data_IF_767231003791
#
_entry.id   IF_767231003791
#
_cell.length_a   1.000
_cell.length_b   1.000
_cell.length_c   1.000
_cell.angle_alpha   90.00
_cell.angle_beta   90.00
_cell.angle_gamma   90.00
#
_symmetry.space_group_name_H-M   'P 1'
#
loop_
_entity.id
_entity.type
_entity.pdbx_description
1 polymer ?
#
# COMPACT_ATOMS: atom_id res chain seq x y z
N UNK A 1 -22.70 -18.20 28.88
CA UNK A 1 -23.12 -17.38 28.62
C UNK A 1 -22.36 -15.63 28.77
N UNK A 2 -21.16 -16.33 29.30
CA UNK A 2 -20.55 -14.91 28.49
C UNK A 2 -19.75 -14.73 27.30
N UNK A 3 -19.61 -15.25 26.63
CA UNK A 3 -19.41 -15.57 25.13
C UNK A 3 -20.51 -14.47 24.56
N UNK A 4 -21.66 -14.36 25.17
CA UNK A 4 -22.78 -13.92 24.17
C UNK A 4 -22.69 -12.01 24.97
N UNK A 5 -22.02 -11.70 26.15
CA UNK A 5 -21.92 -11.05 26.73
C UNK A 5 -20.38 -9.94 26.35
N UNK A 6 -19.79 -10.97 25.46
CA UNK A 6 -18.71 -10.52 24.97
C UNK A 6 -18.72 -10.09 23.37
N UNK A 7 -20.07 -10.50 22.85
CA UNK A 7 -20.35 -10.11 21.05
C UNK A 7 -20.94 -8.64 21.85
N UNK A 8 -21.53 -8.56 22.51
CA UNK A 8 -23.19 -7.25 22.99
C UNK A 8 -22.30 -5.76 23.18
N UNK A 9 -20.48 -6.62 23.97
CA UNK A 9 -19.70 -5.37 24.82
C UNK A 9 -19.17 -4.49 23.47
N UNK A 10 -19.05 -5.99 22.21
CA UNK A 10 -18.18 -5.51 21.21
C UNK A 10 -18.91 -4.76 19.90
N UNK A 11 -20.52 -4.99 20.09
CA UNK A 11 -21.16 -4.22 19.14
C UNK A 11 -21.77 -2.74 19.55
N UNK A 12 -21.72 -2.34 21.03
CA UNK A 12 -21.73 -1.12 21.69
C UNK A 12 -20.63 -0.42 21.25
N UNK A 13 -19.65 -0.90 21.56
CA UNK A 13 -18.27 -0.19 21.13
C UNK A 13 -17.92 0.22 19.88
N UNK A 14 -18.25 -1.09 19.10
CA UNK A 14 -18.57 -0.38 17.48
C UNK A 14 -19.10 0.42 17.15
N UNK A 15 -20.72 0.37 17.97
CA UNK A 15 -21.71 1.66 17.00
C UNK A 15 -21.36 2.75 17.91
N UNK A 16 -20.56 2.41 18.54
CA UNK A 16 -20.08 4.01 19.68
C UNK A 16 -18.83 4.56 18.41
N UNK A 17 -18.37 3.94 17.96
CA UNK A 17 -16.42 4.38 17.23
C UNK A 17 -17.37 4.96 15.43
N UNK A 18 -18.78 4.50 15.02
CA UNK A 18 -19.31 5.07 13.97
C UNK A 18 -19.89 6.02 14.39
N UNK A 19 -20.72 6.19 15.24
CA UNK A 19 -21.40 7.40 16.12
C UNK A 19 -20.49 8.78 16.11
N UNK A 20 -19.25 8.28 16.54
CA UNK A 20 -18.45 9.49 16.90
C UNK A 20 -17.81 9.72 15.41
N UNK A 21 -17.59 9.18 14.67
CA UNK A 21 -16.91 9.09 13.24
C UNK A 21 -18.31 10.11 12.31
N UNK A 22 -19.12 9.91 12.41
CA UNK A 22 -20.43 10.67 11.74
C UNK A 22 -20.82 11.58 12.10
N UNK A 23 -20.51 12.09 13.90
CA UNK A 23 -20.39 13.06 14.23
C UNK A 23 -19.43 14.28 13.87
N UNK A 24 -18.50 13.84 13.93
CA UNK A 24 -16.75 14.64 13.27
C UNK A 24 -16.77 15.05 11.84
N UNK A 25 -17.80 14.35 11.15
CA UNK A 25 -17.67 14.89 9.62
C UNK A 25 -18.59 15.99 8.99
N UNK A 26 -18.92 16.48 10.10
CA UNK A 26 -19.54 18.14 10.43
C UNK A 26 -18.97 19.21 10.35
N UNK A 27 -17.63 19.23 11.13
CA UNK A 27 -16.86 20.37 11.27
C UNK A 27 -15.94 20.40 9.96
N UNK A 28 -15.54 21.98 9.71
CA UNK A 28 -15.23 22.05 8.40
C UNK A 28 -14.15 21.32 8.68
N UNK A 29 -13.77 20.49 7.48
CA UNK A 29 -13.22 19.62 7.44
C UNK A 29 -12.10 19.21 6.16
N UNK A 30 -10.97 19.44 6.36
CA UNK A 30 -9.77 20.07 5.91
C UNK A 30 -9.60 18.97 4.58
N UNK A 31 -10.09 17.83 5.22
CA UNK A 31 -9.89 16.61 4.68
C UNK A 31 -11.56 16.43 3.20
N UNK A 32 -11.93 17.13 3.05
CA UNK A 32 -13.22 17.20 2.29
C UNK A 32 -12.73 16.78 1.04
N UNK A 33 -13.34 15.89 0.33
CA UNK A 33 -12.86 15.68 -1.01
C UNK A 33 -12.59 16.80 -2.18
N UNK A 34 -13.06 18.03 -1.93
CA UNK A 34 -13.43 18.87 -2.98
C UNK A 34 -11.96 20.25 -2.31
N UNK A 35 -11.55 20.02 -1.52
CA UNK A 35 -10.62 20.26 -0.53
C UNK A 35 -9.08 20.34 -1.21
N UNK A 36 -9.42 19.06 -1.36
CA UNK A 36 -8.16 17.91 -2.08
C UNK A 36 -8.33 17.71 -3.64
N UNK A 37 -9.51 17.89 -4.08
CA UNK A 37 -9.12 17.83 -5.68
C UNK A 37 -8.42 18.65 -6.22
N UNK A 38 -7.89 18.12 -7.45
CA UNK A 38 -6.90 18.45 -8.49
C UNK A 38 -7.09 19.92 -9.06
N UNK A 39 -6.44 20.96 -8.87
CA UNK A 39 -6.71 22.59 -9.27
C UNK A 39 -6.00 22.60 -10.48
N UNK A 40 -6.51 23.13 -11.75
CA UNK A 40 -5.71 23.51 -12.76
C UNK A 40 -5.88 25.15 -12.71
N UNK A 41 -4.63 25.88 -13.21
CA UNK A 41 -4.68 27.05 -13.36
C UNK A 41 -4.47 27.25 -14.56
N UNK A 42 -5.31 28.06 -15.15
CA UNK A 42 -5.10 28.81 -16.96
C UNK A 42 -3.93 29.32 -17.09
N UNK A 43 -2.96 28.70 -18.11
CA UNK A 43 -2.32 29.48 -18.62
C UNK A 43 -2.68 30.10 -20.57
N UNK A 44 -2.34 30.98 -20.00
CA UNK A 44 -2.36 32.02 -21.28
C UNK A 44 -1.38 31.38 -22.66
N UNK A 45 -2.27 31.57 -23.50
CA UNK A 45 -1.09 31.48 -24.88
C UNK A 45 0.36 31.99 -24.93
N UNK A 46 0.28 33.11 -24.32
CA UNK A 46 1.97 34.25 -23.69
C UNK A 46 2.38 33.79 -22.65
N UNK A 47 1.93 32.31 -22.12
CA UNK A 47 2.71 31.23 -21.24
C UNK A 47 2.76 32.46 -19.41
N UNK A 48 1.47 33.58 -19.59
CA UNK A 48 1.25 34.34 -17.99
C UNK A 48 0.45 33.20 -17.45
N UNK A 49 0.59 33.08 -16.25
CA UNK A 49 -0.99 32.00 -15.09
C UNK A 49 -1.94 33.39 -15.24
N UNK A 50 -2.74 33.12 -14.98
CA UNK A 50 -4.08 34.35 -14.23
C UNK A 50 -4.67 33.32 -13.04
N UNK A 51 -4.10 33.74 -12.15
CA UNK A 51 -4.03 33.68 -11.07
C UNK A 51 -5.90 33.43 -10.38
N UNK A 52 -6.63 34.25 -11.29
CA UNK A 52 -7.86 34.78 -10.78
C UNK A 52 -9.15 33.37 -11.22
N UNK A 53 -8.62 32.50 -12.11
CA UNK A 53 -9.66 31.54 -12.21
C UNK A 53 -8.59 29.98 -12.16
N UNK A 54 -9.32 29.35 -11.38
CA UNK A 54 -8.60 27.80 -11.06
C UNK A 54 -10.09 26.94 -11.23
N UNK A 55 -9.36 26.18 -12.42
CA UNK A 55 -10.69 25.09 -12.59
C UNK A 55 -10.39 23.46 -11.58
N UNK A 56 -11.32 23.38 -10.58
CA UNK A 56 -11.66 22.91 -9.93
C UNK A 56 -11.85 21.14 -10.62
N UNK A 57 -11.11 20.28 -10.53
CA UNK A 57 -11.64 18.65 -11.15
C UNK A 57 -12.72 18.60 -10.07
N UNK A 58 -13.87 18.23 -10.02
CA UNK A 58 -14.75 17.16 -9.45
C UNK A 58 -14.42 16.03 -8.48
N UNK A 59 -14.13 16.21 -7.82
CA UNK A 59 -13.89 14.83 -6.78
C UNK A 59 -14.28 13.58 -6.84
N UNK A 60 -13.19 12.59 -7.27
CA UNK A 60 -13.59 11.28 -7.64
C UNK A 60 -13.58 10.22 -5.73
N UNK A 61 -14.17 9.00 -5.70
CA UNK A 61 -13.80 8.41 -4.90
C UNK A 61 -12.94 8.19 -4.43
N UNK A 62 -11.54 7.98 -5.21
CA UNK A 62 -10.89 8.45 -5.26
C UNK A 62 -9.91 9.05 -4.58
N UNK A 63 -10.62 10.62 -4.80
CA UNK A 63 -9.98 11.75 -4.69
C UNK A 63 -9.48 11.76 -3.08
N UNK A 64 -10.49 11.48 -2.10
CA UNK A 64 -10.12 10.59 -0.62
C UNK A 64 -10.73 9.26 0.01
N UNK A 65 -9.85 8.21 -0.14
CA UNK A 65 -10.33 7.19 0.27
C UNK A 65 -10.66 6.73 1.91
N UNK A 66 -10.31 7.74 2.53
CA UNK A 66 -10.82 8.00 3.87
C UNK A 66 -11.67 8.27 3.99
N UNK A 67 -12.64 8.96 3.16
CA UNK A 67 -14.10 9.31 3.28
C UNK A 67 -15.07 8.28 3.46
N UNK A 68 -14.82 7.24 3.19
CA UNK A 68 -15.53 6.31 3.67
C UNK A 68 -15.08 5.17 4.09
N UNK A 69 -15.61 4.19 5.21
CA UNK A 69 -14.90 3.10 5.95
C UNK A 69 -14.24 1.93 5.29
N UNK A 70 -14.95 1.09 4.16
CA UNK A 70 -14.77 0.39 3.03
C UNK A 70 -13.57 0.96 2.28
N UNK A 71 -13.36 2.06 1.98
CA UNK A 71 -12.48 2.44 1.35
C UNK A 71 -11.16 3.19 1.92
N UNK A 72 -11.07 2.89 3.13
CA UNK A 72 -10.01 3.77 4.12
C UNK A 72 -9.86 2.46 4.97
N UNK A 73 -10.75 1.03 4.68
CA UNK A 73 -9.89 -0.38 4.77
C UNK A 73 -8.45 -0.14 3.45
N UNK A 74 -9.24 -0.14 2.41
CA UNK A 74 -8.56 -0.27 1.90
C UNK A 74 -7.05 0.90 1.20
N UNK A 75 -7.44 1.91 1.91
CA UNK A 75 -6.23 3.09 1.72
C UNK A 75 -5.01 2.47 2.87
N UNK A 76 -5.35 1.79 3.89
CA UNK A 76 -4.52 1.27 4.75
C UNK A 76 -3.74 -0.15 4.05
N UNK A 77 -4.65 -0.57 3.57
CA UNK A 77 -4.27 -1.90 2.61
C UNK A 77 -2.89 -2.06 1.91
N UNK A 78 -3.54 -0.48 0.81
CA UNK A 78 -2.30 0.04 -0.20
C UNK A 78 -1.17 0.71 0.36
N UNK A 79 -1.53 1.36 1.86
CA UNK A 79 -0.37 2.19 2.19
C UNK A 79 0.75 1.20 2.62
N UNK A 80 0.36 -0.09 3.06
CA UNK A 80 1.10 -1.32 3.45
C UNK A 80 1.74 -2.22 2.46
N UNK A 81 0.83 -2.38 1.49
CA UNK A 81 1.26 -2.86 0.33
C UNK A 81 2.15 -2.12 -0.90
N UNK A 82 2.63 -0.96 -0.86
CA UNK A 82 2.64 0.13 -1.58
C UNK A 82 1.77 0.75 -2.70
N UNK A 83 2.23 1.07 -3.64
CA UNK A 83 1.72 2.12 -4.13
C UNK A 83 1.14 1.41 -5.68
N UNK A 84 -0.28 1.85 -5.72
CA UNK A 84 -1.35 0.81 -7.08
C UNK A 84 -0.88 1.16 -7.88
N UNK A 85 -0.22 2.82 -8.39
CA UNK A 85 0.24 3.32 -9.66
C UNK A 85 -0.80 3.29 -10.49
N UNK A 86 -0.31 1.73 -11.75
CA UNK A 86 -1.27 1.85 -13.21
C UNK A 86 -2.84 1.52 -13.11
N UNK A 87 -3.41 0.94 -11.34
CA UNK A 87 -4.56 0.80 -11.20
C UNK A 87 -5.10 1.94 -10.77
N UNK A 88 -4.60 2.93 -10.09
CA UNK A 88 -4.59 4.63 -9.67
C UNK A 88 -5.71 5.16 -10.14
N UNK A 89 -5.74 4.53 -11.84
CA UNK A 89 -6.92 5.61 -12.43
C UNK A 89 -8.30 5.13 -12.62
N UNK A 90 -8.77 3.77 -11.62
CA UNK A 90 -9.87 3.44 -11.73
C UNK A 90 -10.46 3.77 -10.40
N UNK A 91 -11.76 4.31 -10.18
CA UNK A 91 -12.63 4.13 -8.88
C UNK A 91 -12.86 2.77 -7.97
N UNK A 92 -12.22 2.99 -7.26
CA UNK A 92 -12.33 1.78 -6.34
C UNK A 92 -13.52 1.18 -6.38
N UNK A 93 -14.75 2.39 -5.61
CA UNK A 93 -16.00 2.33 -5.45
C UNK A 93 -16.72 1.41 -6.32
N UNK A 94 -16.72 2.12 -7.65
CA UNK A 94 -16.84 1.91 -8.87
C UNK A 94 -17.16 0.96 -9.74
N UNK A 95 -16.01 0.14 -9.53
CA UNK A 95 -14.89 -0.88 -9.88
C UNK A 95 -14.63 -1.83 -8.74
N UNK A 96 -15.23 -2.34 -8.01
CA UNK A 96 -15.80 -3.41 -6.93
C UNK A 96 -15.03 -4.51 -7.27
N UNK A 97 -15.10 -5.08 -8.67
CA UNK A 97 -14.48 -6.52 -8.87
C UNK A 97 -12.88 -6.14 -8.99
N UNK A 98 -12.73 -5.27 -9.77
CA UNK A 98 -11.47 -5.36 -10.32
C UNK A 98 -10.76 -4.79 -8.45
N UNK A 99 -11.28 -3.91 -7.93
CA UNK A 99 -10.71 -3.93 -6.36
C UNK A 99 -10.66 -5.13 -5.52
N UNK A 100 -11.49 -6.22 -5.86
CA UNK A 100 -11.59 -7.47 -5.19
C UNK A 100 -10.22 -8.29 -5.94
N UNK A 101 -9.89 -8.16 -7.04
CA UNK A 101 -9.20 -8.81 -7.53
C UNK A 101 -7.88 -8.36 -7.31
N UNK A 102 -7.33 -7.35 -7.18
CA UNK A 102 -6.03 -6.40 -7.27
C UNK A 102 -5.74 -6.80 -5.37
N UNK A 103 -6.69 -6.63 -4.82
CA UNK A 103 -6.34 -7.27 -3.39
C UNK A 103 -5.83 -8.57 -3.14
N UNK A 104 -6.39 -9.42 -3.92
CA UNK A 104 -6.47 -10.64 -3.66
C UNK A 104 -5.42 -11.39 -5.01
N UNK A 105 -5.03 -10.64 -5.43
CA UNK A 105 -3.18 -10.39 -6.43
C UNK A 105 -2.37 -10.16 -5.62
N UNK A 106 -2.04 -9.17 -5.16
CA UNK A 106 -1.10 -8.15 -4.16
C UNK A 106 -1.36 -9.28 -2.89
N UNK A 107 -2.01 -9.54 -2.36
CA UNK A 107 -2.11 -10.75 -1.11
C UNK A 107 -1.17 -11.74 -1.14
N UNK A 108 -1.52 -12.35 -2.77
CA UNK A 108 -0.99 -13.89 -3.09
C UNK A 108 0.42 -13.76 -3.54
N UNK A 109 0.77 -12.20 -4.16
CA UNK A 109 2.37 -11.86 -4.46
C UNK A 109 2.77 -11.39 -3.17
N UNK A 110 2.38 -10.34 -2.55
CA UNK A 110 3.31 -9.52 -2.08
C UNK A 110 3.28 -10.13 -0.35
N UNK A 111 2.29 -10.35 0.11
CA UNK A 111 2.25 -10.99 1.57
C UNK A 111 2.48 -12.61 0.99
N UNK A 112 1.94 -13.50 0.81
CA UNK A 112 2.12 -14.88 0.67
C UNK A 112 3.69 -14.95 -0.16
N UNK A 113 3.72 -15.06 -1.32
CA UNK A 113 4.75 -15.44 -2.17
C UNK A 113 6.19 -14.70 -1.93
N UNK A 114 6.51 -13.56 -1.51
CA UNK A 114 7.19 -12.64 -0.83
C UNK A 114 7.93 -13.26 0.15
N UNK A 115 6.86 -13.51 1.32
CA UNK A 115 7.41 -14.11 2.98
C UNK A 115 7.76 -15.65 2.42
N UNK A 116 7.21 -16.59 1.75
CA UNK A 116 7.37 -17.73 1.10
C UNK A 116 8.86 -17.92 0.57
N UNK A 117 9.24 -16.73 -0.11
CA UNK A 117 10.57 -17.08 -1.02
C UNK A 117 11.89 -16.23 0.05
N UNK A 118 11.73 -15.67 0.64
CA UNK A 118 12.60 -14.93 1.94
C UNK A 118 12.64 -16.33 3.05
N UNK A 119 11.66 -17.06 3.04
CA UNK A 119 11.95 -18.26 4.07
C UNK A 119 12.67 -18.91 3.05
N UNK A 120 12.34 -19.18 2.34
CA UNK A 120 13.01 -20.56 1.13
C UNK A 120 14.63 -19.80 1.01
N UNK A 121 14.80 -18.84 0.72
CA UNK A 121 15.88 -18.04 0.81
C UNK A 121 16.59 -18.14 1.86
N UNK A 122 16.05 -17.87 3.26
CA UNK A 122 17.04 -18.12 4.16
C UNK A 122 17.41 -19.56 4.44
N UNK A 123 16.52 -20.31 4.11
CA UNK A 123 17.12 -21.90 4.19
C UNK A 123 18.13 -21.80 3.37
N UNK A 124 18.24 -21.64 2.02
CA UNK A 124 19.28 -22.32 1.35
C UNK A 124 20.58 -21.33 1.40
N UNK A 125 20.51 -19.87 2.09
CA UNK A 125 21.98 -19.76 2.37
C UNK A 125 22.42 -19.61 3.42
N UNK A 126 21.40 -20.12 4.82
CA UNK A 126 22.02 -21.66 5.72
C UNK A 126 22.60 -22.73 5.24
N UNK A 127 22.52 -23.59 4.32
CA UNK A 127 23.40 -24.61 3.50
C UNK A 127 24.62 -24.25 2.90
N UNK A 128 24.63 -23.05 2.41
CA UNK A 128 25.57 -22.68 1.57
C UNK A 128 26.27 -22.17 2.55
N UNK A 129 26.36 -21.33 3.59
CA UNK A 129 27.25 -20.77 4.76
C UNK A 129 28.11 -21.56 5.36
N UNK A 130 28.14 -22.55 4.59
CA UNK A 130 29.32 -23.66 5.22
C UNK A 130 30.74 -23.26 5.13
N UNK A 131 31.71 -22.26 6.34
CA UNK A 131 33.29 -22.12 6.56
C UNK A 131 33.99 -22.98 5.67
N UNK A 132 33.78 -24.25 5.88
CA UNK A 132 34.30 -25.69 5.25
C UNK A 132 34.69 -25.45 3.71
N UNK A 133 33.29 -25.22 3.01
CA UNK A 133 33.63 -25.04 1.06
C UNK A 133 34.05 -23.89 1.11
N UNK A 134 34.03 -22.70 1.70
CA UNK A 134 34.68 -21.32 2.02
C UNK A 134 35.89 -21.29 1.86
N UNK A 135 36.44 -21.67 2.47
CA UNK A 135 38.01 -21.95 3.11
C UNK A 135 38.91 -23.20 1.70
N UNK A 136 37.88 -24.32 1.54
CA UNK A 136 37.99 -24.93 0.03
C UNK A 136 38.44 -23.87 -1.10
N UNK A 137 37.63 -23.40 -1.14
CA UNK A 137 37.74 -22.47 -2.27
C UNK A 137 38.89 -21.36 -2.25
N UNK A 138 39.08 -20.92 -1.57
CA UNK A 138 39.93 -20.31 -1.00
C UNK A 138 41.68 -20.57 -1.41
N UNK A 139 41.46 -21.89 -0.75
CA UNK A 139 42.76 -23.16 -1.08
C UNK A 139 42.89 -22.84 -2.33
N UNK A 140 42.02 -23.36 -2.98
CA UNK A 140 42.28 -23.82 -4.69
C UNK A 140 42.19 -22.81 -5.65
N UNK A 141 41.88 -21.75 -5.10
CA UNK A 141 42.09 -20.24 -5.96
C UNK A 141 43.66 -19.90 -5.84
N UNK A 142 44.16 -19.82 -4.35
CA UNK A 142 45.48 -19.54 -4.13
C UNK A 142 46.53 -20.82 -4.89
N UNK A 143 45.81 -21.84 -5.28
CA UNK A 143 46.72 -23.12 -5.21
C UNK A 143 46.60 -23.18 -7.28
N UNK A 144 45.74 -22.36 -7.40
CA UNK A 144 45.56 -22.07 -9.01
C UNK A 144 46.34 -21.21 -9.93
N UNK A 145 46.39 -20.02 -8.44
CA UNK A 145 47.15 -18.86 -8.94
C UNK A 145 48.76 -18.90 -9.16
N UNK A 146 49.33 -19.44 -7.36
CA UNK A 146 50.66 -20.33 -7.57
C UNK A 146 50.92 -21.07 -8.79
N UNK A 147 49.99 -21.93 -9.30
CA UNK A 147 50.76 -22.66 -10.45
C UNK A 147 50.86 -21.88 -12.11
N UNK A 148 49.96 -21.03 -11.93
CA UNK A 148 49.86 -20.25 -13.72
C UNK A 148 51.14 -19.06 -13.51
N UNK A 149 52.00 -19.16 -12.14
CA UNK A 149 53.12 -18.07 -11.71
C UNK A 149 54.34 -18.88 -11.70
N UNK A 150 54.46 -20.24 -12.27
CA UNK A 150 55.72 -21.28 -12.90
C UNK A 150 55.66 -21.45 -14.08
#
# INVERSE_FOLDING_TARGET
>A
MEFIRVIESFGIYFAIIIGVAKKINSINDDNDPQNLATKYDFVNPDGTITNATTIIQDPDSNTNLFNWFPTSLLAVYNLLTGDSGSLSSFTYREHSIMTILLVTFTFFTVIYLMNLFIGLLNLAIDDFNKKEEFLLQKAQIIISALNDTS
#
